data_IF_028040199873
#
_entry.id   IF_028040199873
#
_cell.length_a   1.000
_cell.length_b   1.000
_cell.length_c   1.000
_cell.angle_alpha   90.00
_cell.angle_beta   90.00
_cell.angle_gamma   90.00
#
_symmetry.space_group_name_H-M   'P 1'
#
loop_
_entity.id
_entity.type
_entity.pdbx_description
1 polymer ?
#
# COMPACT_ATOMS: atom_id res chain seq x y z
N UNK A 1 -26.19 -8.07 -88.88
CA UNK A 1 -25.53 -7.50 -87.64
C UNK A 1 -26.28 -7.33 -86.54
N UNK A 2 -26.56 -8.47 -85.63
CA UNK A 2 -25.83 -8.96 -84.46
C UNK A 2 -26.60 -7.47 -83.95
N UNK A 3 -27.75 -7.72 -82.34
CA UNK A 3 -27.51 -8.33 -81.39
C UNK A 3 -26.00 -7.63 -80.56
N UNK A 4 -26.47 -7.66 -79.31
CA UNK A 4 -25.84 -6.59 -78.70
C UNK A 4 -26.32 -5.14 -78.33
N UNK A 5 -27.04 -4.88 -77.93
CA UNK A 5 -27.74 -3.42 -77.03
C UNK A 5 -28.70 -3.51 -76.44
N UNK A 6 -29.53 -4.56 -76.44
CA UNK A 6 -30.61 -5.09 -75.47
C UNK A 6 -30.56 -5.52 -74.51
N UNK A 7 -29.53 -5.60 -73.37
CA UNK A 7 -28.98 -6.38 -72.20
C UNK A 7 -28.48 -5.74 -71.25
N UNK A 8 -28.00 -4.91 -71.36
CA UNK A 8 -27.23 -3.66 -70.08
C UNK A 8 -27.56 -2.74 -69.31
N UNK A 9 -29.07 -2.73 -69.29
CA UNK A 9 -29.63 -2.42 -68.37
C UNK A 9 -30.80 -2.72 -67.83
N UNK A 10 -30.41 -3.81 -67.05
CA UNK A 10 -32.08 -4.22 -66.47
C UNK A 10 -30.85 -4.95 -65.69
N UNK A 11 -29.68 -4.91 -64.75
CA UNK A 11 -28.85 -5.49 -64.45
C UNK A 11 -28.24 -4.83 -63.64
N UNK A 12 -28.50 -3.65 -62.84
CA UNK A 12 -27.52 -2.85 -62.11
C UNK A 12 -28.84 -1.91 -60.79
N UNK A 13 -29.77 -2.65 -60.24
CA UNK A 13 -30.34 -2.27 -59.08
C UNK A 13 -31.28 -3.01 -58.67
N UNK A 14 -30.82 -4.49 -58.25
CA UNK A 14 -31.25 -5.40 -57.03
C UNK A 14 -30.33 -4.72 -55.87
N UNK A 15 -30.80 -3.25 -55.60
CA UNK A 15 -30.93 -2.49 -54.00
C UNK A 15 -31.44 -3.75 -53.07
N UNK A 16 -30.41 -4.70 -52.68
CA UNK A 16 -30.34 -5.22 -51.59
C UNK A 16 -30.46 -4.25 -50.48
N UNK A 17 -32.20 -3.45 -50.65
CA UNK A 17 -32.11 -3.14 -49.33
C UNK A 17 -31.91 -4.11 -48.17
N UNK A 18 -31.11 -4.48 -47.79
CA UNK A 18 -30.82 -4.86 -46.13
C UNK A 18 -31.23 -3.58 -45.60
N UNK A 19 -32.76 -4.22 -45.25
CA UNK A 19 -33.44 -3.43 -43.97
C UNK A 19 -32.37 -3.90 -42.95
N UNK A 20 -31.90 -2.46 -42.28
CA UNK A 20 -31.00 -2.43 -41.07
C UNK A 20 -32.34 -3.11 -40.57
N UNK A 21 -32.31 -4.16 -40.11
CA UNK A 21 -32.29 -4.51 -38.89
C UNK A 21 -31.88 -3.45 -37.61
N UNK A 22 -32.84 -2.38 -37.27
CA UNK A 22 -32.17 -1.64 -36.00
C UNK A 22 -32.02 -3.35 -35.38
N UNK A 23 -30.43 -3.13 -34.93
CA UNK A 23 -30.08 -4.53 -33.85
C UNK A 23 -30.85 -3.65 -32.29
N UNK A 24 -32.15 -5.08 -32.25
CA UNK A 24 -32.78 -4.97 -30.73
C UNK A 24 -31.93 -4.41 -29.84
N UNK A 25 -31.47 -3.47 -29.16
CA UNK A 25 -30.57 -3.17 -28.37
C UNK A 25 -30.29 -4.52 -27.10
N UNK A 26 -29.40 -5.28 -27.01
CA UNK A 26 -28.94 -6.43 -26.88
C UNK A 26 -29.26 -6.07 -25.46
N UNK A 27 -30.62 -6.73 -24.76
CA UNK A 27 -30.79 -6.52 -23.53
C UNK A 27 -29.55 -6.79 -22.38
N UNK A 28 -29.32 -5.27 -21.34
CA UNK A 28 -28.48 -4.98 -21.14
C UNK A 28 -27.38 -5.95 -19.86
N UNK A 29 -26.24 -5.75 -19.76
CA UNK A 29 -25.49 -7.00 -19.19
C UNK A 29 -25.75 -6.56 -17.63
N UNK A 30 -25.58 -7.69 -16.94
CA UNK A 30 -26.03 -7.71 -15.43
C UNK A 30 -24.84 -7.91 -15.07
N UNK A 31 -24.53 -6.92 -14.23
CA UNK A 31 -23.07 -6.79 -13.26
C UNK A 31 -22.87 -6.87 -11.61
N UNK A 32 -22.07 -7.67 -11.24
CA UNK A 32 -21.59 -7.93 -10.64
C UNK A 32 -20.21 -7.66 -9.90
N UNK A 33 -20.32 -6.72 -8.17
CA UNK A 33 -18.92 -6.42 -7.85
C UNK A 33 -19.06 -7.89 -7.08
N UNK A 34 -17.65 -8.49 -7.46
CA UNK A 34 -16.93 -9.38 -6.30
C UNK A 34 -15.52 -8.83 -5.35
N UNK A 35 -16.02 -9.13 -4.03
CA UNK A 35 -15.13 -8.90 -3.02
C UNK A 35 -14.60 -10.04 -2.47
N UNK A 36 -13.59 -10.20 -2.56
CA UNK A 36 -12.83 -10.97 -2.25
C UNK A 36 -11.94 -10.87 -1.00
N UNK A 37 -11.77 -11.82 0.31
CA UNK A 37 -11.50 -11.67 1.19
C UNK A 37 -9.83 -11.75 1.47
N UNK A 38 -9.19 -11.29 2.51
CA UNK A 38 -7.71 -11.05 2.25
C UNK A 38 -7.25 -12.20 2.73
N UNK A 39 -6.10 -12.59 1.85
CA UNK A 39 -4.85 -14.18 2.31
C UNK A 39 -3.74 -13.43 3.22
N UNK A 40 -3.02 -14.85 3.07
CA UNK A 40 -1.68 -14.71 3.56
C UNK A 40 -0.73 -14.00 2.88
N UNK A 41 -0.26 -13.91 1.66
CA UNK A 41 0.56 -13.68 0.65
C UNK A 41 0.54 -12.02 0.71
N UNK A 42 1.45 -11.42 0.41
CA UNK A 42 1.59 -9.60 0.42
C UNK A 42 0.55 -9.13 -0.01
N UNK A 43 0.73 -9.08 -1.29
CA UNK A 43 -0.49 -8.56 -2.08
C UNK A 43 -2.02 -8.23 -2.14
N UNK A 44 -2.39 -9.52 -1.27
CA UNK A 44 -3.64 -10.07 -0.96
C UNK A 44 -4.34 -9.99 0.25
N UNK A 45 -3.29 -8.78 1.05
CA UNK A 45 -3.52 -8.65 2.63
C UNK A 45 -4.65 -7.92 3.12
N UNK A 46 -4.94 -6.94 1.93
CA UNK A 46 -6.35 -5.94 2.11
C UNK A 46 -7.40 -6.86 1.43
N UNK A 47 -7.09 -8.21 0.90
CA UNK A 47 -8.39 -8.58 0.11
C UNK A 47 -8.28 -8.35 -1.50
N UNK A 48 -9.07 -8.43 -2.78
CA UNK A 48 -9.26 -7.87 -3.90
C UNK A 48 -10.50 -7.91 -3.88
N UNK A 49 -10.88 -7.07 -5.49
CA UNK A 49 -12.07 -6.85 -6.14
C UNK A 49 -12.16 -6.90 -7.48
N UNK A 50 -13.17 -7.15 -8.28
CA UNK A 50 -13.74 -7.65 -9.64
C UNK A 50 -15.26 -7.28 -9.51
N UNK A 51 -15.09 -6.69 -10.98
CA UNK A 51 -16.62 -6.45 -11.36
C UNK A 51 -16.29 -7.86 -12.49
N UNK A 52 -17.24 -8.54 -12.96
CA UNK A 52 -18.01 -9.05 -13.54
C UNK A 52 -19.23 -9.02 -14.18
N UNK A 53 -19.45 -8.97 -15.65
CA UNK A 53 -20.92 -9.32 -16.41
C UNK A 53 -20.79 -10.15 -16.95
N UNK A 54 -22.49 -10.30 -16.77
CA UNK A 54 -22.93 -11.59 -17.46
C UNK A 54 -23.98 -10.81 -18.77
N UNK A 55 -24.09 -11.82 -20.39
CA UNK A 55 -24.77 -11.15 -21.06
C UNK A 55 -26.22 -11.17 -20.51
N UNK A 56 -27.22 -10.90 -21.05
CA UNK A 56 -28.53 -10.99 -20.90
C UNK A 56 -29.28 -12.17 -21.03
N UNK A 57 -29.66 -12.88 -20.13
CA UNK A 57 -30.29 -14.47 -20.45
C UNK A 57 -29.53 -15.35 -20.30
N UNK A 58 -28.26 -14.84 -19.89
CA UNK A 58 -26.94 -15.88 -19.35
C UNK A 58 -26.48 -15.59 -18.12
N UNK A 59 -27.27 -15.81 -17.23
CA UNK A 59 -26.68 -15.83 -15.68
C UNK A 59 -26.43 -16.58 -15.21
N UNK A 60 -25.41 -17.67 -15.69
CA UNK A 60 -24.57 -18.37 -15.18
C UNK A 60 -23.20 -18.22 -15.44
N UNK A 61 -22.18 -18.53 -14.28
CA UNK A 61 -20.51 -17.76 -13.77
C UNK A 61 -19.60 -18.50 -15.14
N UNK A 62 -20.64 -19.13 -16.37
CA UNK A 62 -19.96 -20.28 -17.23
C UNK A 62 -19.61 -19.17 -18.42
N UNK A 63 -20.93 -17.94 -18.40
CA UNK A 63 -20.73 -16.78 -19.08
C UNK A 63 -20.14 -15.43 -18.68
N UNK A 64 -19.76 -15.53 -17.84
CA UNK A 64 -19.09 -14.43 -16.98
C UNK A 64 -17.36 -13.99 -17.23
N UNK A 65 -17.68 -12.54 -17.91
CA UNK A 65 -16.59 -11.83 -18.31
C UNK A 65 -15.88 -10.88 -16.54
N UNK A 66 -15.10 -11.33 -16.13
CA UNK A 66 -14.55 -10.63 -14.70
C UNK A 66 -12.86 -9.43 -15.20
N UNK A 67 -13.56 -8.51 -14.82
CA UNK A 67 -12.85 -7.45 -14.83
C UNK A 67 -11.21 -7.48 -13.77
N UNK A 68 -10.18 -7.39 -13.94
CA UNK A 68 -9.65 -7.61 -12.54
C UNK A 68 -8.11 -6.28 -12.98
N UNK A 69 -7.93 -4.96 -12.08
CA UNK A 69 -7.43 -4.16 -12.41
C UNK A 69 -5.80 -4.43 -11.36
N UNK A 70 -5.40 -5.81 -10.88
CA UNK A 70 -4.52 -6.08 -9.61
C UNK A 70 -3.63 -7.24 -10.49
N UNK A 71 -3.77 -7.00 -11.98
CA UNK A 71 -2.88 -8.17 -12.66
C UNK A 71 -1.31 -7.21 -12.72
N UNK A 72 -0.09 -7.58 -12.40
CA UNK A 72 0.67 -7.07 -12.84
C UNK A 72 1.68 -7.61 -14.39
N UNK A 73 2.16 -7.08 -14.58
CA UNK A 73 2.89 -7.29 -16.06
C UNK A 73 4.21 -7.97 -16.10
N UNK A 74 4.85 -8.47 -14.94
CA UNK A 74 5.50 -9.37 -14.69
C UNK A 74 5.15 -10.42 -13.36
N UNK A 75 6.21 -11.16 -13.32
CA UNK A 75 6.24 -12.30 -12.57
C UNK A 75 6.83 -12.24 -11.10
N UNK A 76 8.15 -11.17 -11.34
CA UNK A 76 8.87 -10.77 -10.20
C UNK A 76 8.11 -9.64 -9.50
N UNK A 77 8.07 -9.94 -8.48
CA UNK A 77 6.96 -9.34 -7.05
C UNK A 77 8.26 -8.08 -7.05
N UNK A 78 9.65 -8.41 -7.01
CA UNK A 78 10.51 -7.21 -6.61
C UNK A 78 10.41 -6.21 -7.92
N UNK A 79 10.31 -6.61 -8.93
CA UNK A 79 10.87 -5.79 -10.09
C UNK A 79 8.94 -5.02 -10.13
N UNK A 80 7.76 -5.53 -9.78
CA UNK A 80 6.92 -5.06 -9.99
C UNK A 80 6.65 -4.12 -8.39
N UNK A 81 7.18 -3.90 -7.62
CA UNK A 81 7.15 -3.16 -6.09
C UNK A 81 7.98 -2.04 -6.66
N UNK A 82 9.35 -2.01 -6.98
CA UNK A 82 10.07 -0.80 -7.41
C UNK A 82 9.11 0.09 -8.08
N UNK A 83 8.80 -0.93 -9.50
CA UNK A 83 8.57 -0.11 -10.65
C UNK A 83 7.33 0.68 -9.73
N UNK A 84 6.76 0.55 -9.33
CA UNK A 84 5.25 1.25 -8.90
C UNK A 84 5.93 2.21 -8.03
N UNK A 85 6.57 1.75 -6.97
CA UNK A 85 6.90 3.05 -6.43
C UNK A 85 8.15 3.92 -6.80
N UNK A 86 8.32 4.09 -8.02
CA UNK A 86 8.62 4.42 -9.12
C UNK A 86 7.72 5.60 -9.99
N UNK A 87 6.41 5.55 -9.86
CA UNK A 87 5.57 5.60 -10.26
C UNK A 87 5.69 5.71 -11.76
N UNK A 88 6.11 4.59 -11.91
CA UNK A 88 6.09 4.11 -13.79
C UNK A 88 5.01 2.76 -13.74
N UNK A 89 4.36 2.48 -15.11
CA UNK A 89 3.19 1.84 -15.56
C UNK A 89 4.09 0.47 -15.44
N UNK A 90 3.01 -0.85 -14.54
CA UNK A 90 3.39 -2.40 -14.14
C UNK A 90 2.21 -2.56 -13.92
N UNK A 91 0.91 -2.30 -14.53
CA UNK A 91 0.21 -3.08 -14.38
C UNK A 91 -1.21 -3.34 -15.37
N UNK A 92 -1.83 -4.20 -16.00
CA UNK A 92 -2.28 -4.26 -16.58
C UNK A 92 -3.73 -4.66 -16.38
N UNK A 93 -5.24 -3.54 -17.31
CA UNK A 93 -6.02 -4.11 -16.67
C UNK A 93 -6.35 -5.87 -17.50
N UNK A 94 -6.95 -6.73 -17.21
CA UNK A 94 -7.35 -7.69 -18.13
C UNK A 94 -8.56 -8.49 -18.00
N UNK A 95 -9.40 -9.37 -18.56
CA UNK A 95 -10.34 -10.00 -18.48
C UNK A 95 -10.28 -11.46 -18.22
N UNK A 96 -11.33 -12.14 -17.29
CA UNK A 96 -10.94 -13.70 -16.78
C UNK A 96 -12.68 -13.96 -17.15
N UNK A 97 -12.54 -15.50 -17.40
CA UNK A 97 -13.82 -16.37 -16.82
C UNK A 97 -14.31 -15.86 -15.54
N UNK A 98 -15.50 -16.13 -15.16
CA UNK A 98 -16.04 -15.98 -14.32
C UNK A 98 -16.11 -17.25 -12.95
N UNK A 99 -16.19 -18.21 -13.74
CA UNK A 99 -15.95 -19.60 -12.98
C UNK A 99 -14.56 -19.97 -12.91
N UNK A 100 -13.48 -18.95 -13.99
CA UNK A 100 -11.91 -19.64 -13.64
C UNK A 100 -11.86 -18.84 -12.32
N UNK A 101 -12.24 -17.20 -12.47
CA UNK A 101 -12.09 -16.97 -10.72
C UNK A 101 -12.85 -17.03 -9.64
N UNK A 102 -14.02 -17.49 -9.71
CA UNK A 102 -14.32 -18.24 -8.87
C UNK A 102 -13.43 -19.60 -8.13
N UNK A 103 -13.08 -20.37 -8.96
CA UNK A 103 -12.20 -21.42 -8.86
C UNK A 103 -10.94 -21.07 -8.13
N UNK A 104 -10.09 -20.29 -8.76
CA UNK A 104 -9.12 -19.90 -8.43
C UNK A 104 -9.05 -19.34 -7.06
N UNK A 105 -10.01 -18.48 -6.55
CA UNK A 105 -9.99 -17.84 -5.31
C UNK A 105 -10.42 -19.08 -4.51
N UNK A 106 -11.63 -20.18 -4.81
CA UNK A 106 -11.98 -21.21 -3.54
C UNK A 106 -10.95 -21.99 -3.23
N UNK A 107 -10.21 -22.02 -4.27
CA UNK A 107 -9.39 -23.50 -4.05
C UNK A 107 -7.93 -22.44 -3.43
N UNK A 108 -7.88 -21.34 -2.63
CA UNK A 108 -7.18 -20.62 -2.40
C UNK A 108 -7.60 -20.22 -0.88
N UNK A 109 -8.46 -21.40 0.10
CA UNK A 109 -9.32 -20.94 0.49
C UNK A 109 -10.14 -19.48 0.94
N UNK A 110 -10.52 -18.49 0.14
CA UNK A 110 -10.58 -17.62 0.18
C UNK A 110 -12.02 -17.24 0.29
N UNK A 111 -12.78 -16.24 1.59
CA UNK A 111 -13.96 -15.38 1.39
C UNK A 111 -14.54 -14.81 -0.04
N UNK A 112 -15.28 -15.39 -0.95
CA UNK A 112 -15.97 -14.58 -1.68
C UNK A 112 -17.51 -14.19 -1.68
N UNK A 113 -17.24 -13.04 -1.73
CA UNK A 113 -18.77 -11.88 -1.50
C UNK A 113 -19.03 -11.57 -2.87
N UNK A 114 -20.30 -11.43 -3.25
CA UNK A 114 -20.92 -10.67 -4.31
C UNK A 114 -22.48 -10.07 -4.46
N UNK A 115 -22.17 -8.59 -4.57
CA UNK A 115 -23.12 -7.82 -4.92
C UNK A 115 -23.21 -7.62 -6.40
N UNK A 116 -24.82 -7.85 -6.81
CA UNK A 116 -25.66 -6.90 -8.20
C UNK A 116 -25.68 -5.95 -8.11
N UNK A 117 -24.86 -5.07 -9.38
CA UNK A 117 -25.37 -3.68 -8.97
C UNK A 117 -26.65 -3.62 -9.67
N UNK A 118 -27.68 -2.50 -9.16
CA UNK A 118 -29.00 -2.12 -9.89
C UNK A 118 -28.56 -1.04 -10.66
N UNK A 119 -28.13 -1.20 -11.56
CA UNK A 119 -27.98 -0.34 -12.63
C UNK A 119 -28.79 -0.53 -13.22
N UNK A 120 -29.11 0.76 -14.15
CA UNK A 120 -30.23 0.72 -15.74
C UNK A 120 -29.16 0.13 -16.56
N UNK A 121 -29.82 -0.02 -17.78
CA UNK A 121 -29.08 -0.95 -19.37
C UNK A 121 -28.12 0.14 -19.60
N UNK A 122 -28.35 1.54 -19.47
CA UNK A 122 -27.30 2.63 -19.60
C UNK A 122 -25.72 2.53 -19.05
N UNK A 123 -26.39 2.87 -17.34
CA UNK A 123 -25.02 2.45 -16.29
C UNK A 123 -24.33 1.58 -17.22
N UNK A 124 -25.41 0.13 -16.74
CA UNK A 124 -24.48 -1.56 -16.93
C UNK A 124 -23.66 -1.26 -18.55
N UNK A 125 -24.27 -0.81 -19.62
CA UNK A 125 -23.49 -0.80 -20.81
C UNK A 125 -22.26 0.18 -20.93
N UNK A 126 -22.15 1.46 -20.24
CA UNK A 126 -21.12 2.39 -20.02
C UNK A 126 -20.36 1.73 -19.43
N UNK A 127 -20.60 1.34 -17.94
CA UNK A 127 -19.68 0.76 -17.14
C UNK A 127 -18.77 -0.30 -17.93
N UNK A 128 -19.22 -1.49 -18.46
CA UNK A 128 -18.80 -2.66 -18.90
C UNK A 128 -17.78 -2.31 -20.70
N UNK A 129 -18.66 -0.80 -21.40
CA UNK A 129 -17.88 -0.62 -22.50
C UNK A 129 -16.71 0.29 -22.42
N UNK A 130 -16.72 0.31 -21.08
CA UNK A 130 -15.38 1.78 -20.66
C UNK A 130 -14.42 0.57 -20.01
N UNK A 131 -14.59 -0.57 -19.40
CA UNK A 131 -13.71 -2.00 -18.98
C UNK A 131 -13.08 -2.30 -19.86
N UNK A 132 -13.88 -2.57 -20.97
CA UNK A 132 -13.63 -3.00 -21.89
C UNK A 132 -12.65 -2.38 -22.84
N UNK A 133 -12.59 -0.74 -23.10
CA UNK A 133 -11.92 -0.28 -24.18
C UNK A 133 -10.64 -0.43 -23.31
N UNK A 134 -10.43 -0.49 -22.08
CA UNK A 134 -9.24 -0.52 -20.87
C UNK A 134 -8.49 -1.78 -21.50
N UNK A 135 -8.78 -2.21 -20.96
CA UNK A 135 -8.31 -4.43 -21.61
C UNK A 135 -8.10 -3.79 -23.26
N UNK A 136 -9.04 -3.96 -23.75
CA UNK A 136 -8.84 -4.31 -25.26
C UNK A 136 -7.55 -3.08 -25.53
N UNK A 137 -7.57 -1.68 -25.28
CA UNK A 137 -6.07 -1.42 -25.11
C UNK A 137 -4.59 -1.56 -24.55
N UNK A 138 -4.73 -2.76 -23.64
CA UNK A 138 -3.88 -3.06 -23.19
C UNK A 138 -2.72 -2.03 -22.73
N UNK A 139 -2.95 -1.12 -22.31
CA UNK A 139 -1.96 0.40 -21.76
C UNK A 139 -2.06 0.22 -20.34
N UNK A 140 -0.69 -0.24 -19.81
CA UNK A 140 -0.50 -0.29 -18.48
C UNK A 140 -0.82 0.47 -17.57
N UNK A 141 -0.73 0.96 -16.20
CA UNK A 141 -0.89 1.94 -15.43
C UNK A 141 -0.34 1.65 -14.05
N UNK A 142 0.19 2.75 -13.93
CA UNK A 142 1.03 3.33 -12.48
C UNK A 142 0.44 2.85 -11.33
N UNK A 143 0.75 1.67 -10.68
CA UNK A 143 -0.25 1.42 -9.62
C UNK A 143 0.09 2.27 -8.77
N UNK A 144 -0.68 1.98 -7.54
CA UNK A 144 -0.75 3.20 -6.31
C UNK A 144 -1.30 2.18 -5.46
N UNK A 145 -0.88 1.77 -4.29
CA UNK A 145 -1.70 1.06 -3.02
C UNK A 145 -2.77 1.87 -2.67
N UNK A 146 -2.55 3.18 -2.76
CA UNK A 146 -3.56 4.14 -2.24
C UNK A 146 -4.87 4.65 -3.11
N UNK A 147 -4.24 4.83 -4.13
CA UNK A 147 -5.01 5.80 -5.22
C UNK A 147 -5.08 5.00 -6.66
N UNK A 148 -4.75 4.36 -6.88
CA UNK A 148 -4.58 3.27 -8.37
C UNK A 148 -4.09 1.66 -7.97
N UNK A 149 -5.68 1.06 -7.52
CA UNK A 149 -5.12 0.05 -7.27
C UNK A 149 -6.62 -0.67 -7.47
N UNK A 150 -6.26 -2.42 -7.53
CA UNK A 150 -7.50 -3.27 -8.16
C UNK A 150 -9.04 -2.85 -7.35
N UNK A 151 -9.02 -1.75 -6.55
CA UNK A 151 -10.25 -1.62 -5.74
C UNK A 151 -10.46 -0.46 -6.00
N UNK A 152 -10.08 1.00 -5.99
CA UNK A 152 -10.01 2.38 -6.42
C UNK A 152 -10.32 2.12 -8.29
N UNK A 153 -9.74 1.34 -9.10
CA UNK A 153 -10.17 1.73 -10.12
C UNK A 153 -11.36 1.40 -10.26
N UNK A 154 -12.15 0.12 -9.89
CA UNK A 154 -13.30 -0.40 -10.16
C UNK A 154 -14.26 -0.01 -9.47
N UNK A 155 -13.75 1.04 -8.19
CA UNK A 155 -14.60 2.55 -7.31
C UNK A 155 -14.67 3.25 -8.65
N UNK A 156 -14.02 3.86 -9.07
CA UNK A 156 -13.90 4.95 -10.06
C UNK A 156 -15.09 4.60 -11.14
N UNK A 157 -14.54 3.47 -11.91
CA UNK A 157 -15.41 3.19 -13.06
C UNK A 157 -17.09 3.25 -12.33
N UNK A 158 -17.34 2.60 -11.37
CA UNK A 158 -19.40 2.41 -10.73
C UNK A 158 -19.16 4.11 -10.73
N UNK A 159 -18.17 4.82 -9.74
CA UNK A 159 -18.65 5.81 -9.84
C UNK A 159 -19.21 6.81 -11.01
N UNK A 160 -18.24 6.92 -11.74
CA UNK A 160 -18.31 7.21 -13.17
C UNK A 160 -19.44 6.79 -13.81
N UNK A 161 -19.90 5.46 -13.95
CA UNK A 161 -20.92 5.30 -14.64
C UNK A 161 -22.35 5.36 -14.19
N UNK A 162 -22.53 5.58 -12.52
CA UNK A 162 -23.32 6.20 -11.86
C UNK A 162 -23.57 7.57 -11.24
N UNK A 163 -22.57 8.41 -12.11
CA UNK A 163 -22.89 9.90 -11.96
C UNK A 163 -22.78 9.92 -10.66
N UNK A 164 -21.64 9.77 -9.76
CA UNK A 164 -21.32 10.02 -8.47
C UNK A 164 -22.19 9.59 -7.58
N UNK A 165 -23.08 8.23 -7.73
CA UNK A 165 -23.63 8.11 -6.30
C UNK A 165 -23.38 7.64 -5.44
N UNK A 166 -21.73 6.63 -5.93
CA UNK A 166 -20.58 5.97 -5.07
C UNK A 166 -20.23 6.90 -4.10
N UNK A 167 -19.30 8.41 -5.23
CA UNK A 167 -19.15 9.29 -4.65
C UNK A 167 -19.16 9.58 -3.05
N UNK A 168 -20.23 9.47 -2.30
CA UNK A 168 -20.13 10.00 -1.02
C UNK A 168 -19.48 8.41 -0.41
N UNK A 169 -19.27 7.22 -0.77
CA UNK A 169 -18.65 6.35 0.38
C UNK A 169 -19.50 5.91 1.41
N UNK A 170 -19.24 4.96 2.31
CA UNK A 170 -20.10 4.74 3.12
C UNK A 170 -20.27 5.52 4.54
N UNK A 171 -21.09 5.39 5.22
CA UNK A 171 -21.37 6.68 6.38
C UNK A 171 -20.67 6.40 7.85
N UNK A 172 -20.01 5.00 7.60
CA UNK A 172 -18.97 4.45 8.80
C UNK A 172 -17.74 3.66 7.96
N UNK A 173 -16.58 4.39 8.42
CA UNK A 173 -15.67 3.58 8.12
C UNK A 173 -14.81 3.25 9.37
N UNK A 174 -13.73 2.12 8.98
CA UNK A 174 -12.67 1.67 10.11
C UNK A 174 -11.88 3.25 10.89
N UNK A 175 -12.14 3.87 12.02
CA UNK A 175 -11.38 5.00 12.09
C UNK A 175 -9.53 4.29 11.76
N UNK A 176 -8.95 5.69 12.07
CA UNK A 176 -7.39 5.44 11.81
C UNK A 176 -6.90 6.48 10.18
N UNK A 177 -6.29 6.32 10.24
CA UNK A 177 -4.94 6.56 9.28
C UNK A 177 -4.85 5.32 8.49
N UNK A 178 -4.07 6.27 6.89
CA UNK A 178 -3.91 4.85 6.05
C UNK A 178 -2.72 4.14 6.46
N UNK A 179 -2.15 4.56 7.29
CA UNK A 179 -1.19 3.70 8.51
C UNK A 179 -1.85 2.54 9.01
N UNK A 180 -2.84 2.87 9.64
CA UNK A 180 -3.63 2.24 10.42
C UNK A 180 -4.38 1.00 9.74
N UNK A 181 -4.81 1.56 8.44
CA UNK A 181 -5.43 0.28 7.61
C UNK A 181 -4.28 -0.60 6.91
N UNK A 182 -2.67 -0.01 6.98
CA UNK A 182 -2.15 -1.15 6.26
C UNK A 182 -1.47 -1.97 7.14
N UNK A 183 -1.22 -1.13 8.70
CA UNK A 183 -0.92 -2.21 9.54
C UNK A 183 -1.82 -3.51 10.14
N UNK A 184 -3.03 -3.08 9.71
CA UNK A 184 -3.69 -3.94 10.36
C UNK A 184 -4.07 -5.08 9.11
N UNK A 185 -4.03 -4.79 7.88
CA UNK A 185 -3.82 -6.24 6.91
C UNK A 185 -2.58 -6.85 7.07
N UNK A 186 -1.07 -5.92 8.01
CA UNK A 186 -0.09 -6.66 7.81
C UNK A 186 -0.21 -7.26 9.57
N UNK A 187 -1.39 -7.63 10.18
CA UNK A 187 -0.65 -7.77 11.43
C UNK A 187 -0.31 -9.26 11.49
N UNK A 188 0.27 -9.19 12.63
CA UNK A 188 1.37 -10.54 12.85
C UNK A 188 2.78 -10.76 11.63
N UNK A 189 3.10 -9.86 10.68
CA UNK A 189 4.02 -9.83 10.01
C UNK A 189 4.70 -9.00 10.64
N UNK A 190 5.93 -9.39 11.78
CA UNK A 190 6.41 -8.51 12.23
C UNK A 190 7.83 -8.10 11.23
N UNK A 191 8.42 -8.35 10.20
CA UNK A 191 9.06 -7.69 9.86
C UNK A 191 8.52 -7.20 8.88
N UNK A 192 7.55 -7.14 8.13
CA UNK A 192 6.88 -6.15 7.47
C UNK A 192 6.15 -5.02 8.50
N UNK A 193 5.82 -5.50 9.38
CA UNK A 193 5.53 -3.89 10.16
C UNK A 193 6.51 -3.25 11.06
N UNK A 194 7.59 -3.81 11.24
CA UNK A 194 8.98 -2.98 11.22
C UNK A 194 9.53 -2.41 10.21
N UNK A 195 9.53 -3.03 8.78
CA UNK A 195 9.73 -2.25 7.67
C UNK A 195 8.76 -0.94 7.74
N UNK A 196 7.38 -1.36 7.69
CA UNK A 196 6.60 0.23 7.54
C UNK A 196 7.03 1.25 9.12
N UNK A 197 7.60 0.29 10.26
CA UNK A 197 7.53 1.69 11.30
C UNK A 197 8.68 2.65 11.03
N UNK A 198 9.98 2.20 10.01
CA UNK A 198 11.00 3.00 10.05
C UNK A 198 10.66 3.48 8.52
N UNK A 199 10.32 2.93 7.43
CA UNK A 199 9.88 3.31 6.34
C UNK A 199 9.08 4.53 5.37
N UNK A 200 7.94 3.95 6.18
CA UNK A 200 6.53 5.26 6.26
C UNK A 200 6.24 6.34 6.59
N UNK A 201 6.44 7.24 5.84
CA UNK A 201 6.43 8.37 5.94
C UNK A 201 4.81 9.19 6.24
N UNK A 202 4.88 10.40 6.56
CA UNK A 202 3.96 10.97 7.34
C UNK A 202 3.01 11.15 5.94
N UNK A 203 2.81 11.24 4.70
CA UNK A 203 1.91 10.61 3.61
C UNK A 203 0.71 9.30 4.11
N UNK A 204 1.40 8.41 4.90
CA UNK A 204 0.04 7.30 5.42
C UNK A 204 -0.44 7.95 6.92
N UNK A 205 -0.35 8.76 7.31
CA UNK A 205 -0.90 9.70 8.84
C UNK A 205 -2.12 10.28 8.56
N UNK A 206 -2.39 10.38 6.86
CA UNK A 206 -3.21 11.32 6.59
C UNK A 206 -4.49 10.10 7.13
N UNK A 207 -5.96 10.66 7.70
CA UNK A 207 -7.09 10.27 7.64
C UNK A 207 -7.74 10.15 6.49
N UNK A 208 -7.91 8.71 5.96
CA UNK A 208 -8.50 8.82 4.47
C UNK A 208 -10.39 9.41 5.16
N UNK A 209 -10.81 9.84 3.81
CA UNK A 209 -11.99 9.86 3.49
C UNK A 209 -12.85 8.71 3.25
N UNK A 210 -14.41 8.82 3.19
CA UNK A 210 -15.14 7.75 3.12
C UNK A 210 -15.08 7.32 1.47
N UNK A 211 -14.30 7.92 0.81
CA UNK A 211 -14.24 7.91 -0.82
C UNK A 211 -13.09 6.99 -0.40
N UNK A 212 -11.97 7.56 0.18
CA UNK A 212 -10.63 6.93 0.28
C UNK A 212 -10.48 5.66 0.71
N UNK A 213 -11.24 5.78 1.71
CA UNK A 213 -10.99 4.24 2.29
C UNK A 213 -11.55 3.27 1.57
N UNK A 214 -12.65 3.56 0.90
CA UNK A 214 -12.79 2.68 -0.39
C UNK A 214 -11.51 1.85 -0.89
N UNK A 215 -10.04 2.22 -1.15
CA UNK A 215 -9.13 1.57 -1.03
C UNK A 215 -9.30 0.19 -0.61
N UNK A 216 -9.96 -0.35 0.22
CA UNK A 216 -9.84 -1.63 0.71
C UNK A 216 -11.18 -2.47 0.25
N UNK A 217 -11.22 -3.69 -0.39
CA UNK A 217 -12.59 -4.19 -1.03
C UNK A 217 -13.82 -3.95 0.52
N UNK A 218 -13.43 -4.74 1.03
CA UNK A 218 -14.57 -4.70 1.96
C UNK A 218 -15.35 -3.29 2.31
N UNK A 219 -14.53 -2.22 1.80
CA UNK A 219 -15.12 -0.66 2.53
C UNK A 219 -15.76 0.00 1.32
N UNK A 220 -15.50 -0.57 0.07
CA UNK A 220 -16.17 -0.46 -1.23
C UNK A 220 -17.38 -1.49 -1.28
N UNK A 221 -17.14 -2.48 -0.88
CA UNK A 221 -18.39 -3.52 -0.85
C UNK A 221 -19.41 -2.95 0.66
N UNK A 222 -19.02 -2.56 1.26
CA UNK A 222 -20.03 -1.97 2.17
C UNK A 222 -20.49 -0.92 1.95
N UNK A 223 -19.25 0.06 0.60
CA UNK A 223 -20.46 1.71 0.09
C UNK A 223 -20.87 1.14 -1.07
N UNK A 224 -21.35 0.15 -1.30
CA UNK A 224 -21.98 -0.28 -2.48
C UNK A 224 -23.59 -0.64 -1.83
N UNK A 225 -23.54 -1.38 -0.67
CA UNK A 225 -24.33 -2.23 0.10
C UNK A 225 -25.27 -0.82 0.72
N UNK A 226 -24.20 0.32 1.46
CA UNK A 226 -25.37 1.59 1.38
C UNK A 226 -25.84 2.32 0.53
N UNK A 227 -24.86 2.87 -0.61
CA UNK A 227 -25.17 3.39 -1.40
C UNK A 227 -26.27 2.93 -2.52
N UNK A 228 -26.54 1.69 -2.59
CA UNK A 228 -27.38 0.93 -3.93
C UNK A 228 -28.05 -0.15 -3.10
N UNK A 229 -28.10 -0.28 -1.85
CA UNK A 229 -29.40 -0.81 -1.14
C UNK A 229 -29.39 -2.35 -1.61
N UNK A 230 -27.88 -3.05 -1.91
CA UNK A 230 -27.80 -4.27 -2.08
C UNK A 230 -26.80 -4.69 -1.51
N UNK A 231 -27.11 -5.77 -0.27
CA UNK A 231 -26.21 -6.34 0.42
C UNK A 231 -25.33 -7.70 -0.13
N UNK A 232 -23.93 -8.02 0.58
CA UNK A 232 -23.21 -8.75 -0.01
C UNK A 232 -23.91 -10.12 0.13
N UNK A 233 -24.05 -11.17 -1.18
CA UNK A 233 -24.48 -12.62 -0.79
C UNK A 233 -22.98 -12.89 -0.84
N UNK A 234 -23.01 -14.09 0.14
CA UNK A 234 -21.51 -15.36 0.20
C UNK A 234 -21.76 -16.01 -0.39
N UNK A 235 -20.73 -16.16 -1.43
CA UNK A 235 -20.28 -17.31 -2.19
C UNK A 235 -19.59 -18.42 -1.57
N UNK A 236 -18.56 -18.03 -1.01
CA UNK A 236 -17.57 -19.30 -0.34
C UNK A 236 -17.22 -18.43 0.75
N UNK A 237 -17.20 -19.38 1.51
CA UNK A 237 -16.63 -19.32 2.91
C UNK A 237 -14.98 -18.71 2.84
N UNK A 238 -14.43 -18.37 3.87
CA UNK A 238 -13.12 -18.47 4.11
C UNK A 238 -12.97 -19.79 4.94
N UNK A 239 -11.86 -20.67 4.56
CA UNK A 239 -11.13 -21.93 4.99
C UNK A 239 -10.65 -21.49 6.56
N UNK A 240 -9.42 -20.76 6.90
CA UNK A 240 -8.82 -20.20 7.65
C UNK A 240 -9.22 -19.21 8.39
N UNK A 241 -8.99 -18.77 9.73
CA UNK A 241 -9.08 -17.12 10.28
C UNK A 241 -8.12 -16.65 10.32
N UNK A 242 -7.76 -15.58 9.55
CA UNK A 242 -7.01 -14.48 9.97
C UNK A 242 -7.45 -13.93 11.30
N UNK A 243 -6.21 -14.25 12.30
CA UNK A 243 -6.87 -13.55 13.29
C UNK A 243 -5.77 -12.79 13.67
N UNK A 244 -6.63 -11.13 14.01
CA UNK A 244 -5.61 -10.33 14.35
C UNK A 244 -5.01 -10.31 15.36
N UNK A 245 -3.41 -9.78 14.78
CA UNK A 245 -2.35 -9.92 16.04
C UNK A 245 -2.27 -8.22 16.16
N UNK A 246 -1.48 -8.10 17.20
CA UNK A 246 -1.04 -6.21 17.44
C UNK A 246 -0.15 -6.09 16.17
N UNK A 247 -1.25 -4.77 15.53
CA UNK A 247 -0.38 -4.06 14.46
C UNK A 247 1.28 -3.20 15.38
N UNK A 248 0.83 -2.76 16.31
CA UNK A 248 2.20 -2.38 17.39
C UNK A 248 3.82 -3.19 17.39
N UNK A 249 3.27 -4.68 17.13
CA UNK A 249 4.65 -5.30 16.99
C UNK A 249 5.85 -4.65 16.65
N UNK A 250 5.58 -4.36 15.03
CA UNK A 250 6.84 -3.83 14.33
C UNK A 250 7.17 -2.36 15.03
N UNK A 251 6.50 -1.47 16.03
CA UNK A 251 7.17 -0.65 16.43
C UNK A 251 7.38 -0.89 17.94
N UNK A 252 7.48 -1.80 18.66
CA UNK A 252 7.63 -2.71 19.75
C UNK A 252 9.35 -3.52 19.31
N UNK A 253 9.67 -3.89 18.04
CA UNK A 253 10.85 -4.59 17.56
C UNK A 253 11.67 -3.35 17.36
N UNK A 254 11.26 -2.50 16.99
CA UNK A 254 11.99 -0.68 16.91
C UNK A 254 12.72 -0.79 18.73
N UNK A 255 12.00 -0.66 19.44
CA UNK A 255 11.93 -0.41 20.57
C UNK A 255 12.95 -1.46 21.73
N UNK A 256 12.75 -2.74 21.34
CA UNK A 256 13.53 -4.14 21.54
C UNK A 256 14.85 -3.32 21.42
N UNK A 257 14.63 -3.51 19.81
CA UNK A 257 16.41 -2.77 18.87
C UNK A 257 17.34 -2.06 19.94
N UNK A 258 16.65 -0.91 20.21
CA UNK A 258 16.81 0.69 20.74
C UNK A 258 17.80 0.08 22.11
N UNK A 259 16.77 -0.69 22.65
CA UNK A 259 17.20 -1.00 24.50
C UNK A 259 18.54 -2.10 24.38
N UNK A 260 18.27 -3.14 23.32
CA UNK A 260 19.71 -4.40 22.86
C UNK A 260 20.78 -3.25 22.65
N UNK A 261 20.71 -2.44 21.74
CA UNK A 261 21.76 -1.73 21.48
C UNK A 261 22.67 -0.95 23.07
N UNK A 262 21.68 -0.36 23.79
CA UNK A 262 21.66 0.64 25.17
C UNK A 262 22.31 -0.33 25.90
N UNK A 263 22.28 -2.11 26.03
CA UNK A 263 22.90 -2.95 26.82
C UNK A 263 24.29 -3.43 26.29
N UNK A 264 24.45 -3.48 24.99
CA UNK A 264 25.44 -3.55 24.49
C UNK A 264 26.88 -3.14 24.77
N UNK A 265 26.09 -1.20 24.48
CA UNK A 265 26.72 -0.19 25.19
C UNK A 265 27.54 -0.30 26.46
N UNK A 266 26.07 -0.74 27.26
CA UNK A 266 26.81 -0.74 28.98
C UNK A 266 27.81 -1.90 28.95
N UNK A 267 27.43 -2.84 28.46
CA UNK A 267 28.29 -4.53 28.70
C UNK A 267 29.92 -3.83 27.89
N UNK A 268 29.81 -3.55 26.91
CA UNK A 268 31.11 -3.30 26.56
C UNK A 268 32.02 -2.33 26.95
N UNK A 269 31.55 -0.91 27.51
CA UNK A 269 32.06 -0.40 28.32
C UNK A 269 32.51 -0.59 29.48
N UNK A 270 31.86 -1.76 30.20
CA UNK A 270 31.97 -2.46 31.50
C UNK A 270 33.44 -3.53 31.11
N UNK A 271 33.70 -3.73 29.99
CA UNK A 271 34.84 -4.46 29.36
C UNK A 271 35.64 -3.88 28.86
N UNK A 272 35.78 -2.43 28.50
CA UNK A 272 36.55 -1.56 27.74
C UNK A 272 37.02 -1.77 26.67
N UNK A 273 35.70 -1.97 25.91
CA UNK A 273 35.32 -2.17 24.47
C UNK A 273 34.70 -1.22 23.91
N UNK A 274 34.85 -0.10 23.85
CA UNK A 274 34.17 1.02 24.07
C UNK A 274 33.92 1.20 22.41
N UNK A 275 35.39 1.61 21.83
CA UNK A 275 34.93 1.52 20.47
C UNK A 275 34.67 0.49 19.41
N UNK A 276 34.35 -0.98 20.21
CA UNK A 276 33.54 -2.06 19.60
C UNK A 276 32.24 -1.68 19.49
N UNK A 277 31.74 -0.80 20.84
CA UNK A 277 30.02 -0.13 20.96
C UNK A 277 29.96 0.63 19.88
N UNK A 278 31.03 1.66 19.52
CA UNK A 278 30.63 2.80 18.13
C UNK A 278 30.76 2.16 17.06
N UNK A 279 30.99 1.27 17.19
CA UNK A 279 31.29 0.60 15.87
C UNK A 279 29.62 -0.35 15.59
N UNK A 280 29.16 -0.90 16.73
CA UNK A 280 27.90 -1.72 16.08
C UNK A 280 27.00 -0.47 16.51
N UNK A 281 26.80 0.58 17.44
CA UNK A 281 25.90 1.30 17.43
C UNK A 281 25.85 2.24 15.91
N UNK A 282 27.44 3.22 15.36
CA UNK A 282 27.41 3.47 14.35
C UNK A 282 26.90 2.38 13.02
N UNK A 283 27.32 1.45 13.27
CA UNK A 283 27.04 0.53 12.27
C UNK A 283 25.61 0.72 11.41
N UNK A 284 24.80 -0.15 12.87
CA UNK A 284 23.71 0.14 12.72
C UNK A 284 22.27 1.03 12.68
N UNK A 285 22.74 2.53 12.64
CA UNK A 285 22.09 3.73 13.00
C UNK A 285 22.82 4.03 11.32
N UNK A 286 23.78 4.24 10.99
CA UNK A 286 24.56 4.58 9.87
C UNK A 286 23.77 4.25 8.83
N UNK A 287 24.09 2.86 8.76
CA UNK A 287 23.21 1.81 7.75
C UNK A 287 21.88 1.64 7.57
N UNK A 288 21.70 1.98 8.73
CA UNK A 288 19.71 2.38 8.87
C UNK A 288 18.92 3.97 8.16
N UNK A 289 20.04 4.62 8.38
CA UNK A 289 20.20 6.13 7.86
C UNK A 289 20.09 6.20 6.34
N UNK A 290 21.60 5.35 5.84
CA UNK A 290 21.91 5.31 4.21
C UNK A 290 20.66 4.93 3.59
N UNK A 291 19.81 3.72 4.14
CA UNK A 291 18.72 3.08 3.41
C UNK A 291 17.60 3.93 3.43
N UNK A 292 17.41 4.68 4.49
CA UNK A 292 16.08 5.05 4.39
C UNK A 292 16.62 6.34 3.80
N UNK A 293 17.42 7.43 3.84
CA UNK A 293 17.78 8.46 2.38
C UNK A 293 17.61 8.01 1.41
N UNK A 294 18.21 6.61 1.06
CA UNK A 294 17.96 6.39 -0.53
C UNK A 294 16.66 5.87 -0.76
N UNK A 295 15.80 4.80 0.04
CA UNK A 295 14.25 4.91 -0.42
C UNK A 295 13.69 6.05 -0.38
N UNK A 296 13.46 7.58 0.56
CA UNK A 296 13.01 8.48 0.38
C UNK A 296 13.49 9.00 -0.84
N UNK A 297 15.12 8.74 -1.27
CA UNK A 297 15.01 9.69 -2.60
C UNK A 297 15.18 9.04 -3.70
N UNK A 298 14.66 7.45 -3.73
CA UNK A 298 14.78 6.81 -5.25
C UNK A 298 13.10 6.85 -5.12
N UNK A 299 12.06 6.97 -3.95
CA UNK A 299 10.45 6.31 -4.06
C UNK A 299 10.39 7.61 -4.43
N UNK A 300 8.90 7.24 -5.72
CA UNK A 300 8.14 9.51 -5.91
C UNK A 300 7.00 8.75 -4.95
N UNK A 301 6.47 8.17 -3.89
CA UNK A 301 5.58 8.11 -3.39
C UNK A 301 5.70 8.83 -2.05
N UNK A 302 4.73 10.14 -2.02
CA UNK A 302 4.97 11.06 -0.89
C UNK A 302 4.82 10.54 0.31
N UNK A 303 4.57 9.21 0.48
CA UNK A 303 3.86 8.23 1.59
C UNK A 303 4.95 7.50 2.33
N UNK A 304 6.15 7.95 1.21
CA UNK A 304 7.54 7.06 1.64
C UNK A 304 8.75 8.09 1.49
N UNK A 305 8.68 9.18 0.45
CA UNK A 305 9.33 9.92 0.33
C UNK A 305 9.27 11.66 1.62
N UNK A 306 8.51 11.68 1.27
CA UNK A 306 8.00 12.71 2.40
C UNK A 306 8.20 12.39 4.24
N UNK A 307 9.28 11.91 5.07
CA UNK A 307 9.48 11.33 5.99
C UNK A 307 9.99 11.91 7.42
N UNK A 308 9.71 11.98 8.56
CA UNK A 308 10.61 12.68 9.35
C UNK A 308 11.51 11.64 9.86
N UNK A 309 11.53 10.61 9.74
CA UNK A 309 12.66 9.67 9.91
C UNK A 309 14.21 10.23 9.37
N UNK A 310 13.98 10.61 8.70
CA UNK A 310 15.13 11.96 8.11
C UNK A 310 15.97 12.44 8.55
N UNK A 311 14.74 13.38 10.06
CA UNK A 311 15.77 14.19 10.84
C UNK A 311 16.32 13.19 12.20
N UNK A 312 16.12 12.11 12.45
CA UNK A 312 16.45 11.22 13.66
C UNK A 312 17.56 10.40 12.98
N UNK A 313 17.54 9.45 11.32
CA UNK A 313 18.28 9.00 11.18
C UNK A 313 19.50 9.68 10.28
N UNK A 314 20.46 9.78 10.56
CA UNK A 314 21.76 10.59 9.94
C UNK A 314 22.90 9.50 9.41
N UNK A 315 23.27 9.42 8.18
CA UNK A 315 24.64 8.96 7.25
C UNK A 315 25.91 9.03 8.12
N UNK A 316 25.79 10.26 8.68
CA UNK A 316 27.26 10.51 9.48
C UNK A 316 27.42 9.51 10.92
N UNK A 317 26.41 8.66 11.75
CA UNK A 317 26.29 7.97 12.21
C UNK A 317 27.21 6.83 12.37
N UNK A 318 27.34 6.26 11.05
CA UNK A 318 28.78 5.39 10.73
C UNK A 318 29.91 5.57 10.93
N UNK A 319 30.49 7.15 11.11
CA UNK A 319 31.68 8.03 11.56
C UNK A 319 31.93 7.72 13.03
N UNK A 320 30.60 7.61 13.52
CA UNK A 320 31.25 7.44 15.21
C UNK A 320 32.62 7.13 15.56
N UNK A 321 32.91 5.67 15.33
CA UNK A 321 34.00 5.51 15.84
C UNK A 321 35.14 6.30 15.57
N UNK A 322 35.30 6.79 14.62
CA UNK A 322 36.17 8.04 13.70
C UNK A 322 36.26 9.30 14.39
N UNK A 323 35.18 9.53 15.19
CA UNK A 323 34.90 11.49 15.66
C UNK A 323 35.70 11.86 16.61
N UNK A 324 37.01 11.03 17.52
CA UNK A 324 37.83 11.09 18.50
C UNK A 324 37.51 12.31 19.36
N UNK A 325 37.79 13.20 19.43
CA UNK A 325 37.56 14.63 20.54
C UNK A 325 36.26 15.05 20.19
N UNK A 326 35.96 15.16 19.39
CA UNK A 326 34.39 15.67 18.67
C UNK A 326 33.28 14.89 19.01
N UNK A 327 33.43 13.58 19.40
CA UNK A 327 32.53 12.55 19.44
C UNK A 327 31.37 13.27 20.90
N UNK A 328 32.10 13.51 22.16
CA UNK A 328 30.90 13.86 22.81
C UNK A 328 30.42 15.35 22.62
N UNK A 329 30.65 15.99 22.19
CA UNK A 329 29.82 17.28 21.28
C UNK A 329 28.55 16.70 20.20
N UNK A 330 28.97 15.64 19.48
CA UNK A 330 28.34 15.08 18.73
C UNK A 330 27.13 14.30 18.93
N UNK A 331 27.39 13.17 19.86
CA UNK A 331 26.26 12.73 21.18
C UNK A 331 25.04 13.76 21.51
N UNK A 332 25.35 14.53 21.93
CA UNK A 332 25.09 16.07 23.07
C UNK A 332 23.86 16.64 22.01
N UNK A 333 24.62 16.50 20.70
CA UNK A 333 24.00 17.46 19.38
C UNK A 333 22.60 16.32 18.93
N UNK A 334 22.96 15.05 18.57
CA UNK A 334 22.56 13.99 18.14
C UNK A 334 20.90 13.92 19.20
N UNK A 335 20.96 13.38 20.35
CA UNK A 335 20.11 14.16 21.51
C UNK A 335 19.55 14.83 21.50
N UNK A 336 20.07 16.11 21.50
CA UNK A 336 19.59 17.31 21.74
C UNK A 336 18.42 17.60 20.55
N UNK A 337 18.75 17.24 18.81
CA UNK A 337 18.04 17.42 17.96
C UNK A 337 16.62 16.10 17.97
N UNK A 338 17.19 15.14 18.63
CA UNK A 338 16.14 13.71 19.10
C UNK A 338 15.22 14.35 19.53
N UNK A 339 15.64 14.99 20.48
CA UNK A 339 14.70 15.74 21.70
C UNK A 339 13.46 16.41 21.24
N UNK A 340 14.03 17.42 20.10
CA UNK A 340 13.18 17.91 19.61
C UNK A 340 12.13 17.73 18.91
N UNK A 341 12.82 16.89 18.07
CA UNK A 341 11.40 15.90 17.18
C UNK A 341 10.48 15.10 18.07
N UNK A 342 11.24 14.45 19.08
CA UNK A 342 9.93 13.92 19.96
C UNK A 342 9.07 15.20 20.55
N UNK A 343 9.81 15.97 20.59
CA UNK A 343 8.80 17.62 20.83
C UNK A 343 7.77 17.71 20.18
N UNK A 344 8.13 17.79 18.47
CA UNK A 344 7.35 18.03 17.93
C UNK A 344 6.11 16.96 17.62
N UNK A 345 6.57 16.00 17.57
CA UNK A 345 5.26 14.73 17.61
C UNK A 345 4.69 14.62 19.08
N UNK A 346 4.96 15.14 19.76
CA UNK A 346 4.09 15.07 21.32
C UNK A 346 3.10 16.86 20.81
N UNK A 347 3.59 17.59 20.35
CA UNK A 347 2.74 18.55 20.12
C UNK A 347 1.82 18.81 18.84
N UNK A 348 1.75 17.49 18.17
CA UNK A 348 1.11 17.63 16.53
C UNK A 348 1.87 18.32 16.11
N UNK A 349 2.97 19.07 15.75
CA UNK A 349 3.22 18.83 14.46
C UNK A 349 4.45 18.32 13.63
N UNK A 350 4.80 17.46 13.96
CA UNK A 350 5.15 15.65 13.15
C UNK A 350 3.92 15.04 13.40
N UNK A 351 3.23 14.75 12.50
CA UNK A 351 2.30 13.86 12.20
C UNK A 351 2.38 12.23 12.23
N UNK A 352 3.53 11.96 12.71
CA UNK A 352 4.10 10.74 12.45
C UNK A 352 4.67 10.00 13.40
N UNK A 353 4.63 8.92 13.41
CA UNK A 353 4.82 8.15 15.15
C UNK A 353 6.46 7.70 15.01
N UNK A 354 7.05 8.82 15.53
CA UNK A 354 8.32 8.43 15.47
C UNK A 354 8.87 8.33 17.30
N UNK A 355 8.47 8.37 18.22
CA UNK A 355 8.89 7.27 19.55
C UNK A 355 9.67 6.09 19.33
N UNK A 356 9.42 5.06 18.13
CA UNK A 356 10.42 4.07 18.59
C UNK A 356 10.92 4.59 17.85
N UNK A 357 11.94 5.56 16.79
CA UNK A 357 12.92 6.05 16.12
C UNK A 357 13.45 6.53 17.35
N UNK A 358 12.91 8.05 17.90
CA UNK A 358 13.74 8.45 18.75
C UNK A 358 13.92 7.69 19.67
N UNK A 359 13.98 6.46 20.61
CA UNK A 359 14.52 5.67 21.14
C UNK A 359 15.25 4.94 20.84
N UNK A 360 15.47 4.65 19.47
CA UNK A 360 16.87 4.05 18.78
C UNK A 360 17.92 4.47 18.98
N UNK A 361 17.69 5.87 18.80
CA UNK A 361 19.15 7.18 18.57
C UNK A 361 18.88 6.97 20.29
N UNK A 362 18.03 8.07 20.73
CA UNK A 362 18.67 8.48 22.33
C UNK A 362 18.97 7.32 23.17
N UNK A 363 18.60 6.13 23.43
CA UNK A 363 19.08 5.06 24.05
C UNK A 363 20.61 4.97 24.08
N UNK A 364 20.78 4.77 22.95
CA UNK A 364 22.45 3.81 23.10
C UNK A 364 23.25 5.03 22.82
N UNK A 365 23.29 6.54 22.44
CA UNK A 365 23.60 7.50 22.40
C UNK A 365 24.09 8.04 23.83
N UNK A 366 23.01 7.86 24.74
CA UNK A 366 23.13 8.22 26.28
C UNK A 366 24.02 7.43 26.64
N UNK A 367 23.74 6.23 26.14
CA UNK A 367 24.61 5.11 26.88
C UNK A 367 25.97 5.42 26.48
N UNK A 368 26.04 5.80 25.34
CA UNK A 368 27.51 6.07 24.99
C UNK A 368 28.36 7.38 25.92
N UNK A 369 27.31 8.64 25.76
CA UNK A 369 27.78 9.60 26.75
C UNK A 369 28.16 9.51 28.12
N UNK A 370 27.16 8.44 28.99
CA UNK A 370 27.46 7.96 29.72
C UNK A 370 28.98 7.21 30.48
N UNK A 371 29.27 6.52 29.12
CA UNK A 371 30.13 5.80 29.30
C UNK A 371 31.34 6.30 29.04
N UNK A 372 31.93 7.49 28.20
CA UNK A 372 32.70 8.48 27.92
C UNK A 372 32.98 9.23 28.85
N UNK A 373 31.88 9.61 29.86
CA UNK A 373 31.98 10.40 30.96
C UNK A 373 33.25 9.57 32.80
N UNK A 374 32.24 8.03 32.51
CA UNK A 374 33.04 7.21 33.11
C UNK A 374 34.48 6.86 33.16
N UNK A 375 34.94 6.83 31.63
CA UNK A 375 36.20 6.67 30.94
C UNK A 375 37.17 8.01 31.68
N UNK A 376 37.06 8.82 31.98
CA UNK A 376 37.88 10.16 32.16
C UNK A 376 38.24 9.94 33.29
N UNK A 377 39.23 9.59 34.04
CA UNK A 377 39.64 9.51 35.57
C UNK A 377 39.94 11.22 36.15
N UNK A 378 38.78 10.96 37.33
CA UNK A 378 38.60 12.06 38.59
C UNK A 378 40.45 12.68 38.06
N UNK A 379 40.87 13.79 37.76
CA UNK A 379 42.26 14.32 37.70
C UNK A 379 42.49 15.64 38.18
N UNK A 380 42.28 16.21 39.22
CA UNK A 380 42.21 17.17 39.80
C UNK A 380 41.75 17.02 41.36
N UNK A 381 43.33 16.84 41.94
CA UNK A 381 43.44 16.58 43.42
C UNK A 381 44.88 17.21 42.91
N UNK A 382 44.62 18.99 43.52
CA UNK A 382 45.33 20.34 44.04
C UNK A 382 46.50 19.52 44.53
N UNK A 383 47.97 20.24 44.24
CA UNK A 383 48.94 20.21 45.20
C UNK A 383 48.90 20.35 46.58
N UNK A 384 49.17 19.73 47.64
CA UNK A 384 49.37 19.98 48.90
C UNK A 384 50.58 21.21 49.05
N UNK A 385 50.66 22.26 49.91
CA UNK A 385 51.44 23.12 49.85
C UNK A 385 52.59 22.62 50.23
N UNK A 386 53.70 22.98 50.06
CA UNK A 386 55.04 22.90 50.45
C UNK A 386 54.94 23.31 51.83
N UNK A 387 55.69 22.59 52.94
CA UNK A 387 56.29 22.94 54.21
C UNK A 387 57.82 23.45 54.43
#
# INVERSE_FOLDING_TARGET
>A
MRLLFAVLFSLAALVFVREARADEPEPPPTVYLYTIGPHSDFPSRLGHALLCAREAGHDEPAHGRCFDYGVADSEDMFEVGWTAMRGRPNFVPVVIGESVMLEFFKERGRAIERQSLPLSGQEAASLVGAMEREVSSGKPFAYHPYWANCTTKLRDHIDVATNGKLRPGPSTIPPGTLRDYFEEGHSGRIAILTAMAIYFGEGNDHRPTPWEAMLVPAILRDGVAERFGVPPEQVAERLEPVLPTSRALGRIVVFVVAFALFLTVRFCARRDRLGLALKIVGGTLGTLAVTVEMTSALVKWPEISHNWALLLLWPIDLALPYLGKRLALYLKIRIAVTVVVAVLEIVSVAHQPLLQLVALVVLPFAALLSALKSAKPVTETEPAPAV
#
